data_IF_072260508189
#
_entry.id   IF_072260508189
#
_cell.length_a   1.000
_cell.length_b   1.000
_cell.length_c   1.000
_cell.angle_alpha   90.00
_cell.angle_beta   90.00
_cell.angle_gamma   90.00
#
_symmetry.space_group_name_H-M   'P 1'
#
loop_
_entity.id
_entity.type
_entity.pdbx_description
1 polymer ?
#
# COMPACT_ATOMS: atom_id res chain seq x y z
N UNK A 1 3.19 -24.85 -0.30
CA UNK A 1 2.61 -23.90 0.29
C UNK A 1 2.35 -22.98 -1.03
N UNK A 2 0.78 -22.67 -1.87
CA UNK A 2 0.75 -22.18 -2.96
C UNK A 2 0.20 -20.87 -2.85
N UNK A 3 0.95 -19.87 -3.11
CA UNK A 3 0.47 -18.21 -3.21
C UNK A 3 -0.72 -17.75 -4.01
N UNK A 4 -2.08 -17.47 -3.63
CA UNK A 4 -3.12 -17.04 -4.37
C UNK A 4 -2.67 -15.86 -5.23
N UNK A 5 -2.63 -15.98 -6.64
CA UNK A 5 -2.05 -14.58 -6.94
C UNK A 5 -3.89 -13.92 -7.52
N UNK A 6 -4.18 -12.76 -7.03
CA UNK A 6 -5.35 -12.16 -7.53
C UNK A 6 -5.23 -11.33 -9.43
N UNK A 7 -5.17 -12.09 -9.68
CA UNK A 7 -5.19 -10.78 -11.47
C UNK A 7 -5.80 -10.06 -11.30
N UNK A 8 -5.88 -8.66 -11.46
CA UNK A 8 -6.43 -7.76 -12.52
C UNK A 8 -6.98 -8.13 -13.53
N UNK A 9 -8.33 -8.48 -13.58
CA UNK A 9 -9.46 -8.75 -14.38
C UNK A 9 -9.08 -8.21 -15.90
N UNK A 10 -8.12 -7.23 -15.97
CA UNK A 10 -7.86 -6.35 -17.27
C UNK A 10 -6.92 -7.28 -17.91
N UNK A 11 -6.63 -7.00 -19.43
CA UNK A 11 -5.92 -7.79 -20.16
C UNK A 11 -4.00 -6.43 -19.57
N UNK A 12 -4.58 -5.71 -18.85
CA UNK A 12 -3.35 -4.80 -19.05
C UNK A 12 -3.46 -4.56 -17.14
N UNK A 13 -3.92 -5.38 -16.37
CA UNK A 13 -4.20 -5.47 -14.55
C UNK A 13 -2.74 -5.27 -13.94
N UNK A 14 -2.11 -4.83 -13.55
CA UNK A 14 -1.09 -4.80 -12.67
C UNK A 14 -0.94 -6.01 -11.92
N UNK A 15 -0.26 -7.39 -11.68
CA UNK A 15 0.49 -8.36 -10.71
C UNK A 15 0.03 -7.53 -9.20
N UNK A 16 -0.73 -7.83 -8.45
CA UNK A 16 -0.49 -7.57 -7.14
C UNK A 16 0.33 -9.10 -6.74
N UNK A 17 1.47 -9.06 -6.19
CA UNK A 17 2.41 -10.10 -5.25
C UNK A 17 1.95 -10.09 -3.86
N UNK A 18 1.75 -11.13 -3.30
CA UNK A 18 1.41 -11.78 -2.07
C UNK A 18 2.60 -11.50 -0.88
N UNK A 19 1.77 -11.83 0.28
CA UNK A 19 2.55 -11.59 1.65
C UNK A 19 4.15 -12.49 1.38
N UNK A 20 4.36 -13.48 1.02
CA UNK A 20 5.75 -14.07 0.85
C UNK A 20 6.91 -12.82 -0.28
N UNK A 21 6.25 -12.02 -0.98
CA UNK A 21 7.23 -11.39 -1.82
C UNK A 21 7.71 -9.88 -1.43
N UNK A 22 6.68 -9.17 -0.29
CA UNK A 22 7.14 -7.85 0.09
C UNK A 22 8.43 -8.00 1.18
N UNK A 23 9.28 -8.67 1.71
CA UNK A 23 10.26 -8.94 1.87
C UNK A 23 11.39 -9.22 1.23
N UNK A 24 11.40 -9.71 -0.17
CA UNK A 24 12.42 -9.96 -1.34
C UNK A 24 12.70 -8.70 -2.26
N UNK A 25 12.05 -7.85 -2.06
CA UNK A 25 13.06 -6.75 -3.13
C UNK A 25 12.08 -5.19 -3.01
N UNK A 26 12.39 -4.31 -2.36
CA UNK A 26 12.58 -2.69 -2.32
C UNK A 26 13.33 -2.44 -3.59
N UNK A 27 13.70 -2.45 -4.35
CA UNK A 27 14.65 -1.81 -5.62
C UNK A 27 13.92 -0.68 -6.17
N UNK A 28 14.56 0.16 -5.70
CA UNK A 28 14.26 1.95 -6.14
C UNK A 28 14.68 1.26 -7.81
N UNK A 29 14.08 1.53 -8.73
CA UNK A 29 14.23 0.95 -10.71
C UNK A 29 13.11 2.56 -10.82
N UNK A 30 13.71 3.16 -11.79
CA UNK A 30 12.81 4.48 -12.54
C UNK A 30 12.07 3.76 -13.10
N UNK A 31 10.32 3.44 -12.75
CA UNK A 31 10.10 2.50 -13.78
C UNK A 31 8.82 2.09 -13.06
N UNK A 32 7.82 2.42 -12.81
CA UNK A 32 6.14 1.64 -12.93
C UNK A 32 6.15 1.25 -11.31
N UNK A 33 6.77 1.01 -10.23
CA UNK A 33 6.72 0.97 -9.23
C UNK A 33 7.24 2.02 -8.15
N UNK A 34 6.39 3.14 -8.25
CA UNK A 34 6.29 4.25 -7.39
C UNK A 34 6.24 3.53 -5.68
N UNK A 35 6.66 3.80 -4.89
CA UNK A 35 7.12 3.81 -3.20
C UNK A 35 7.38 4.75 -2.68
N UNK A 36 6.00 5.07 -1.78
CA UNK A 36 6.25 6.20 -0.82
C UNK A 36 6.85 5.88 0.67
N UNK A 37 7.89 5.92 1.29
CA UNK A 37 8.43 5.06 2.17
C UNK A 37 8.90 6.37 3.20
N UNK A 38 8.68 6.05 4.58
CA UNK A 38 8.38 6.68 5.71
C UNK A 38 8.92 6.37 6.65
N UNK A 39 9.89 6.64 7.36
CA UNK A 39 10.50 6.79 8.38
C UNK A 39 10.58 7.84 9.49
N UNK A 40 9.90 7.16 10.57
CA UNK A 40 9.38 7.96 11.78
C UNK A 40 10.00 7.79 12.62
N UNK A 41 11.09 8.87 13.49
CA UNK A 41 11.81 8.47 14.57
C UNK A 41 11.03 8.76 15.94
N UNK A 42 9.93 9.17 16.08
CA UNK A 42 9.19 9.33 17.00
C UNK A 42 7.58 8.76 16.89
N UNK A 43 6.46 9.83 16.50
CA UNK A 43 5.42 9.44 16.47
C UNK A 43 4.45 9.79 15.76
N UNK A 44 3.71 9.30 15.22
CA UNK A 44 2.67 9.25 13.95
C UNK A 44 1.31 9.93 14.50
N UNK A 45 1.09 11.06 14.05
CA UNK A 45 -0.56 11.28 14.23
C UNK A 45 -0.84 11.73 13.02
N UNK A 46 -2.25 11.42 12.94
CA UNK A 46 -1.97 11.65 11.22
C UNK A 46 -3.96 11.63 11.25
N UNK A 47 -4.61 12.66 11.41
CA UNK A 47 -5.96 12.66 10.72
C UNK A 47 -6.48 12.94 9.94
N UNK A 48 -5.60 13.10 8.41
CA UNK A 48 -5.32 13.52 7.16
C UNK A 48 -5.26 12.05 6.12
N UNK A 49 -5.65 11.85 5.14
CA UNK A 49 -5.04 11.08 4.11
C UNK A 49 -3.69 11.55 3.38
N UNK A 50 -3.15 9.96 3.28
CA UNK A 50 -2.02 9.29 2.61
C UNK A 50 -2.60 8.58 1.37
N UNK A 51 -2.27 9.11 0.36
CA UNK A 51 -2.60 8.04 -0.89
C UNK A 51 -0.97 7.87 -2.01
N UNK A 52 -1.29 6.64 -2.33
CA UNK A 52 -0.42 6.20 -3.55
C UNK A 52 -1.12 5.86 -4.80
N UNK A 53 -2.03 6.86 -4.75
CA UNK A 53 -3.25 5.72 -5.71
C UNK A 53 -2.92 5.74 -7.46
N UNK A 54 -3.54 4.85 -8.44
CA UNK A 54 -3.14 4.83 -9.80
C UNK A 54 -4.46 5.70 -10.17
N UNK A 55 -3.86 6.39 -11.18
CA UNK A 55 -4.73 7.39 -12.46
C UNK A 55 -5.62 6.48 -12.83
N UNK A 56 -6.96 6.97 -13.37
CA UNK A 56 -7.67 6.69 -14.31
C UNK A 56 -7.25 6.58 -15.87
N UNK A 57 -7.17 5.67 -16.50
CA UNK A 57 -6.91 5.62 -18.07
C UNK A 57 -8.04 6.59 -18.91
N UNK A 58 -7.81 7.24 -19.77
CA UNK A 58 -8.89 8.03 -20.77
C UNK A 58 -9.41 7.23 -21.74
N UNK A 59 -10.50 7.80 -21.53
CA UNK A 59 -11.44 6.51 -22.16
C UNK A 59 -11.55 6.54 -23.89
N UNK A 60 -10.92 7.78 -24.17
CA UNK A 60 -10.90 7.98 -25.49
C UNK A 60 -9.87 6.92 -26.46
N UNK A 61 -9.13 6.43 -25.75
CA UNK A 61 -8.31 4.73 -26.40
C UNK A 61 -8.61 3.63 -26.04
N UNK A 62 -9.37 3.48 -24.96
CA UNK A 62 -9.85 2.27 -24.34
C UNK A 62 -8.61 2.27 -23.12
N UNK A 63 -7.76 2.94 -22.68
CA UNK A 63 -6.73 2.74 -21.50
C UNK A 63 -6.95 1.67 -20.57
N UNK A 64 -6.88 1.44 -20.12
CA UNK A 64 -6.77 0.74 -18.33
C UNK A 64 -6.34 1.52 -17.48
N UNK A 65 -7.21 1.80 -16.39
CA UNK A 65 -6.45 2.23 -14.92
C UNK A 65 -5.27 1.97 -14.47
N UNK A 66 -4.75 2.78 -14.18
CA UNK A 66 -3.05 2.83 -13.46
C UNK A 66 -2.97 1.77 -12.25
N UNK A 67 -2.26 1.02 -11.80
CA UNK A 67 -1.78 0.60 -11.04
C UNK A 67 -1.73 1.38 -9.86
N UNK A 68 -2.42 1.27 -8.24
CA UNK A 68 -1.58 1.72 -7.26
C UNK A 68 -0.44 1.19 -6.97
N UNK A 69 0.51 2.63 -6.30
CA UNK A 69 1.69 2.47 -6.08
C UNK A 69 1.61 1.51 -4.48
N UNK A 70 3.24 1.77 -3.58
CA UNK A 70 3.04 0.97 -2.41
C UNK A 70 3.70 2.32 -1.45
N UNK A 71 3.12 1.68 -0.28
CA UNK A 71 3.81 2.76 1.07
C UNK A 71 4.25 2.33 1.94
N UNK A 72 5.74 2.17 2.69
CA UNK A 72 5.99 1.75 3.66
C UNK A 72 6.19 2.73 4.88
N UNK A 73 5.57 2.44 5.94
CA UNK A 73 5.66 3.27 7.53
C UNK A 73 6.67 2.11 8.27
N UNK A 74 7.54 2.69 8.38
CA UNK A 74 8.53 2.49 9.43
C UNK A 74 8.59 3.35 10.58
N UNK A 75 8.53 3.03 11.84
CA UNK A 75 8.62 3.82 13.22
C UNK A 75 9.49 3.29 13.90
N UNK A 76 11.04 4.06 14.11
CA UNK A 76 12.08 3.31 14.67
C UNK A 76 12.46 4.04 15.85
N UNK A 77 11.62 4.74 16.23
CA UNK A 77 11.38 5.25 17.71
C UNK A 77 11.48 4.13 19.01
N UNK A 78 13.04 4.21 20.16
CA UNK A 78 12.80 3.53 21.08
C UNK A 78 12.01 2.97 21.91
N UNK A 79 11.18 4.26 22.24
CA UNK A 79 10.27 4.50 22.96
C UNK A 79 8.40 4.26 22.22
N UNK A 80 8.60 2.75 21.83
CA UNK A 80 7.29 2.35 21.19
C UNK A 80 5.99 2.23 21.75
N UNK A 81 6.48 2.19 22.98
CA UNK A 81 5.30 1.00 23.79
C UNK A 81 4.26 2.46 24.70
N UNK A 82 5.05 3.26 24.41
CA UNK A 82 4.43 4.88 25.45
C UNK A 82 2.82 5.67 24.81
N UNK A 83 3.25 5.42 23.11
CA UNK A 83 2.99 6.71 23.09
C UNK A 83 1.92 5.39 21.48
N UNK A 84 0.54 6.53 21.51
CA UNK A 84 -0.66 6.13 20.71
C UNK A 84 -0.39 6.43 19.07
N UNK A 85 0.30 5.53 18.15
CA UNK A 85 0.22 5.82 17.43
C UNK A 85 -1.40 5.95 16.34
N UNK A 86 -1.13 7.06 15.09
CA UNK A 86 -2.26 7.44 14.36
C UNK A 86 -2.29 7.57 13.30
N UNK A 87 -2.39 6.12 12.53
CA UNK A 87 -1.66 6.56 10.95
C UNK A 87 -2.89 6.83 9.97
N UNK A 88 -4.03 7.43 10.11
CA UNK A 88 -4.95 8.08 9.46
C UNK A 88 -5.18 7.30 8.66
N UNK A 89 -6.08 7.65 7.26
CA UNK A 89 -6.44 7.23 6.15
C UNK A 89 -4.84 6.94 4.94
N UNK A 90 -5.00 5.69 4.79
CA UNK A 90 -4.17 5.55 4.00
C UNK A 90 -4.39 4.75 2.56
N UNK A 91 -3.82 4.99 1.31
CA UNK A 91 -4.78 4.78 0.52
C UNK A 91 -3.92 3.91 -0.70
N UNK A 92 -4.23 2.84 -1.14
CA UNK A 92 -2.92 2.78 -2.51
C UNK A 92 -3.87 2.01 -3.30
N UNK A 93 -4.91 2.40 -4.37
CA UNK A 93 -6.01 1.92 -4.76
C UNK A 93 -5.60 2.00 -6.35
N UNK A 94 -5.81 1.01 -7.02
CA UNK A 94 -5.95 1.38 -8.48
C UNK A 94 -7.07 2.05 -9.22
N UNK A 95 -7.03 2.72 -10.36
CA UNK A 95 -7.59 3.73 -11.03
C UNK A 95 -8.57 2.72 -11.49
N UNK A 96 -9.69 3.41 -12.40
CA UNK A 96 -10.90 3.07 -13.33
C UNK A 96 -11.48 2.16 -12.42
N UNK A 97 -11.96 2.60 -11.16
CA UNK A 97 -12.93 1.85 -10.37
C UNK A 97 -14.59 1.60 -10.78
N UNK A 98 -14.66 2.37 -11.79
CA UNK A 98 -15.92 2.55 -12.58
C UNK A 98 -16.65 1.43 -13.74
N UNK A 99 -15.29 0.64 -13.78
CA UNK A 99 -15.83 -0.38 -14.87
C UNK A 99 -14.64 -1.22 -14.35
N UNK A 100 -15.15 -2.88 -14.38
CA UNK A 100 -14.23 -3.65 -13.69
C UNK A 100 -13.20 -4.22 -14.70
N UNK A 101 -13.52 -4.42 -15.68
CA UNK A 101 -12.76 -4.75 -16.69
C UNK A 101 -11.47 -3.74 -17.55
N UNK A 102 -11.63 -3.01 -16.79
CA UNK A 102 -10.68 -2.19 -17.04
C UNK A 102 -9.76 -1.38 -15.30
N UNK A 103 -10.08 -1.66 -14.30
CA UNK A 103 -9.68 -1.81 -13.28
C UNK A 103 -8.53 -1.60 -13.15
N UNK A 104 -7.41 -1.04 -12.80
CA UNK A 104 -6.07 -0.86 -12.06
C UNK A 104 -6.04 -1.94 -10.65
N UNK A 105 -4.41 -2.01 -11.10
CA UNK A 105 -4.34 -3.41 -9.71
C UNK A 105 -4.50 -2.24 -8.40
N UNK A 106 -4.80 -3.00 -7.13
CA UNK A 106 -4.27 -2.88 -6.34
C UNK A 106 -2.80 -2.54 -5.66
N UNK A 107 -2.17 -1.19 -5.10
CA UNK A 107 -1.06 -1.26 -4.58
C UNK A 107 -0.64 -2.07 -3.37
N UNK A 108 0.14 -1.70 -2.57
CA UNK A 108 0.58 -2.55 -1.12
C UNK A 108 1.16 -1.64 -0.61
N UNK A 109 0.42 -1.46 1.04
CA UNK A 109 1.08 -0.99 2.35
C UNK A 109 1.43 -1.88 3.19
N UNK A 110 2.64 -1.61 4.08
CA UNK A 110 3.44 -2.15 4.60
C UNK A 110 3.86 -1.36 5.77
N UNK A 111 3.77 -1.42 6.98
CA UNK A 111 3.76 -0.83 8.18
C UNK A 111 4.49 -1.74 9.63
N UNK A 112 5.38 -1.00 9.71
CA UNK A 112 6.26 -1.39 10.79
C UNK A 112 6.21 -0.63 12.14
N UNK A 113 6.68 -1.15 13.42
CA UNK A 113 7.38 -0.64 14.68
C UNK A 113 6.04 -0.10 15.37
N UNK A 114 4.84 -0.25 15.08
CA UNK A 114 3.90 -0.08 16.21
C UNK A 114 2.36 -0.92 16.02
N UNK A 115 1.77 -1.09 16.39
CA UNK A 115 0.29 -2.14 16.38
C UNK A 115 -0.95 -1.05 16.33
N UNK A 116 -1.17 -1.63 14.96
CA UNK A 116 -2.65 -0.61 14.55
C UNK A 116 -3.90 -1.45 15.19
N UNK A 117 -4.17 -0.62 15.90
CA UNK A 117 -5.81 -0.88 16.35
C UNK A 117 -6.61 -1.64 15.23
N UNK A 118 -7.55 -2.37 15.55
CA UNK A 118 -8.37 -2.59 14.24
C UNK A 118 -10.00 -1.72 13.69
N UNK A 119 -9.81 -0.80 14.71
CA UNK A 119 -10.93 0.79 13.81
C UNK A 119 -9.64 1.08 12.88
N UNK A 120 -9.02 0.98 13.67
CA UNK A 120 -7.70 2.17 12.71
C UNK A 120 -7.33 1.30 11.11
N UNK A 121 -7.08 -0.07 10.95
CA UNK A 121 -7.17 -0.84 10.07
C UNK A 121 -7.90 -0.61 8.91
N UNK A 122 -9.46 -0.17 9.35
CA UNK A 122 -10.43 0.09 8.30
C UNK A 122 -10.18 1.13 7.43
N UNK A 123 -9.24 2.28 8.44
CA UNK A 123 -9.16 3.53 7.36
C UNK A 123 -7.71 3.51 6.04
N UNK A 124 -7.77 2.14 6.14
CA UNK A 124 -6.34 1.55 5.43
C UNK A 124 -6.24 0.34 4.53
N UNK A 125 -6.50 0.59 3.57
CA UNK A 125 -6.92 0.18 2.12
C UNK A 125 -5.70 0.01 1.04
N UNK A 126 -5.10 -0.86 0.36
CA UNK A 126 -5.44 -2.10 0.63
C UNK A 126 -5.27 -2.17 2.18
N UNK A 127 -5.47 -4.00 2.68
CA UNK A 127 -5.17 -4.82 4.21
C UNK A 127 -3.58 -4.34 4.05
N UNK A 128 -3.28 -3.68 5.38
CA UNK A 128 -1.55 -3.65 5.19
C UNK A 128 -1.02 -5.06 5.62
N UNK A 129 0.33 -5.13 5.59
CA UNK A 129 1.26 -6.15 6.09
C UNK A 129 1.79 -5.20 7.57
N UNK A 130 1.14 -5.52 8.25
CA UNK A 130 1.76 -5.10 9.73
C UNK A 130 2.60 -5.63 10.88
N UNK A 131 3.66 -5.40 11.14
CA UNK A 131 4.37 -6.04 12.41
C UNK A 131 4.98 -5.10 13.41
N UNK A 132 4.71 -5.41 14.78
CA UNK A 132 5.05 -4.53 15.64
C UNK A 132 6.52 -3.99 16.01
N UNK A 133 7.30 -4.76 15.49
CA UNK A 133 8.93 -4.76 14.77
C UNK A 133 9.82 -4.53 13.78
N UNK A 134 10.34 -4.00 13.61
CA UNK A 134 11.28 -3.78 12.75
C UNK A 134 12.48 -5.06 12.69
N UNK A 135 12.02 -6.08 11.59
CA UNK A 135 13.34 -6.75 11.69
C UNK A 135 14.33 -6.85 11.11
N UNK A 136 15.38 -6.43 11.87
CA UNK A 136 16.64 -5.54 11.29
C UNK A 136 17.61 -7.39 10.57
#
# INVERSE_FOLDING_TARGET
>A
MEGYETKGTGKQGGKCYDDGSLLKKVHFKRGKDEIIELIISQHIVNYGKRQCNGLDGSDILGGGGGSGGSILIKVVSENFSLLKHTPGIIQCLGGNKNTSWREGGMGRIAIYGFNIESKDLESISPVPYNKQFIVR
#
